data_IF_466885420560
#
_entry.id   IF_466885420560
#
_cell.length_a   1.000
_cell.length_b   1.000
_cell.length_c   1.000
_cell.angle_alpha   90.00
_cell.angle_beta   90.00
_cell.angle_gamma   90.00
#
_symmetry.space_group_name_H-M   'P 1'
#
loop_
_entity.id
_entity.type
_entity.pdbx_description
1 polymer ?
#
# COMPACT_ATOMS: atom_id res chain seq x y z
N UNK A 1 8.20 8.99 9.93
CA UNK A 1 9.35 7.74 9.88
C UNK A 1 9.23 7.12 11.18
N UNK A 2 8.23 7.52 12.45
CA UNK A 2 8.23 7.04 13.90
C UNK A 2 7.57 5.87 13.77
N UNK A 3 6.07 6.52 12.87
CA UNK A 3 4.95 5.42 13.09
C UNK A 3 5.36 3.84 12.33
N UNK A 4 5.88 3.75 11.63
CA UNK A 4 6.60 2.94 10.11
C UNK A 4 7.25 2.29 11.72
N UNK A 5 8.40 1.98 12.44
CA UNK A 5 9.06 1.19 12.61
C UNK A 5 8.11 0.74 14.00
N UNK A 6 7.38 1.47 14.86
CA UNK A 6 6.35 0.76 15.50
C UNK A 6 5.48 -0.32 14.82
N UNK A 7 5.05 -0.07 13.71
CA UNK A 7 4.22 -0.89 13.21
C UNK A 7 4.67 -2.25 12.60
N UNK A 8 6.21 -2.35 12.15
CA UNK A 8 7.33 -3.42 12.06
C UNK A 8 7.42 -4.11 13.39
N UNK A 9 6.69 -3.80 14.84
CA UNK A 9 7.52 -4.29 16.05
C UNK A 9 5.40 -4.90 16.35
N UNK A 10 4.47 -4.46 16.16
CA UNK A 10 3.15 -4.80 16.20
C UNK A 10 2.96 -6.09 15.57
N UNK A 11 1.85 -6.77 15.88
CA UNK A 11 1.43 -7.96 15.13
C UNK A 11 -0.05 -7.40 14.94
N UNK A 12 -0.21 -7.12 13.73
CA UNK A 12 -1.51 -6.30 13.32
C UNK A 12 -1.91 -7.87 13.01
N UNK A 13 -3.42 -8.07 13.23
CA UNK A 13 -4.16 -9.23 12.70
C UNK A 13 -4.07 -9.08 10.83
N UNK A 14 -4.21 -10.28 10.61
CA UNK A 14 -4.89 -9.84 8.69
C UNK A 14 -5.73 -9.44 7.94
N UNK A 15 -6.90 -9.65 8.60
CA UNK A 15 -7.95 -8.97 8.45
C UNK A 15 -8.24 -7.34 8.60
N UNK A 16 -7.73 -6.86 9.54
CA UNK A 16 -7.77 -5.65 9.89
C UNK A 16 -6.39 -4.94 8.44
N UNK A 17 -5.09 -5.17 8.54
CA UNK A 17 -4.00 -5.07 7.56
C UNK A 17 -4.44 -5.32 5.84
N UNK A 18 -5.44 -6.11 5.87
CA UNK A 18 -5.80 -6.09 4.36
C UNK A 18 -6.96 -4.86 4.00
N UNK A 19 -8.20 -4.48 5.06
CA UNK A 19 -8.83 -3.46 4.69
C UNK A 19 -7.99 -2.21 5.53
N UNK A 20 -7.08 -1.95 5.99
CA UNK A 20 -6.55 -0.63 6.47
C UNK A 20 -5.36 -0.62 5.32
N UNK A 21 -4.83 -1.36 4.18
CA UNK A 21 -4.22 -1.45 3.04
C UNK A 21 -5.50 -1.05 1.93
N UNK A 22 -5.84 -1.50 1.80
CA UNK A 22 -7.47 -1.10 0.72
C UNK A 22 -7.87 0.37 0.77
N UNK A 23 -7.77 0.96 2.12
CA UNK A 23 -8.39 2.70 2.29
C UNK A 23 -6.67 3.44 2.14
N UNK A 24 -5.68 2.68 2.65
CA UNK A 24 -4.80 3.87 1.80
C UNK A 24 -4.37 3.20 0.23
N UNK A 25 -4.81 2.42 -0.46
CA UNK A 25 -4.58 2.63 -1.66
C UNK A 25 -5.84 3.37 -2.79
N UNK A 26 -7.23 3.43 -1.51
CA UNK A 26 -8.10 4.56 -2.05
C UNK A 26 -7.49 6.35 -1.93
N UNK A 27 -6.57 6.47 -1.19
CA UNK A 27 -5.88 8.07 -0.76
C UNK A 27 -5.10 8.32 -1.65
N UNK A 28 -4.36 9.63 -1.72
CA UNK A 28 -3.44 10.31 -2.93
C UNK A 28 -2.10 9.53 -3.00
N UNK A 29 -1.67 9.47 -4.15
CA UNK A 29 -0.29 9.24 -3.82
C UNK A 29 0.72 10.04 -2.90
N UNK A 30 1.37 9.40 -1.89
CA UNK A 30 2.38 10.04 -1.01
C UNK A 30 3.02 8.83 -0.79
N UNK A 31 4.82 9.44 -0.89
CA UNK A 31 5.84 9.01 -0.31
C UNK A 31 5.68 8.33 0.93
N UNK A 32 4.97 8.99 2.05
CA UNK A 32 4.79 8.56 3.52
C UNK A 32 3.74 7.04 3.55
N UNK A 33 2.66 7.15 2.69
CA UNK A 33 1.96 6.56 2.23
C UNK A 33 2.62 5.29 1.98
N UNK A 34 3.25 5.65 0.65
CA UNK A 34 3.96 4.33 0.64
C UNK A 34 4.98 3.16 1.31
N UNK A 35 6.00 3.76 2.04
CA UNK A 35 6.83 3.61 3.11
C UNK A 35 5.27 2.30 4.08
N UNK A 36 4.59 2.58 4.40
CA UNK A 36 3.47 2.08 5.54
C UNK A 36 3.19 0.88 4.34
N UNK A 37 2.71 1.03 3.11
CA UNK A 37 2.70 -0.24 2.01
C UNK A 37 3.80 -1.69 2.35
N UNK A 38 4.86 -0.73 2.13
CA UNK A 38 6.30 -1.67 2.02
C UNK A 38 6.32 -2.38 3.36
N UNK A 39 6.25 -1.85 4.33
CA UNK A 39 6.21 -2.35 5.88
C UNK A 39 4.90 -3.73 6.45
N UNK A 40 3.72 -2.85 5.61
CA UNK A 40 2.43 -3.94 5.63
C UNK A 40 2.85 -5.21 4.82
N UNK A 41 3.54 -5.07 3.60
CA UNK A 41 3.76 -6.30 2.80
C UNK A 41 4.61 -6.95 3.30
N UNK A 42 5.85 -6.65 3.86
CA UNK A 42 6.80 -7.49 4.08
C UNK A 42 7.10 -7.91 5.59
N UNK A 43 5.62 -7.79 6.15
CA UNK A 43 5.26 -8.30 7.59
C UNK A 43 4.99 -10.25 6.96
N UNK A 44 4.97 -10.68 5.59
CA UNK A 44 4.51 -11.48 4.77
C UNK A 44 2.96 -12.44 6.03
N UNK A 45 2.32 -11.69 5.81
CA UNK A 45 1.07 -11.78 6.26
C UNK A 45 0.10 -12.83 4.77
N UNK A 46 -0.23 -13.79 5.47
CA UNK A 46 -1.15 -14.86 3.73
C UNK A 46 -1.97 -13.66 3.31
N UNK A 47 -1.63 -12.60 2.63
CA UNK A 47 -2.23 -11.39 1.97
C UNK A 47 -3.40 -11.91 1.31
N UNK A 48 -4.53 -12.09 1.46
CA UNK A 48 -5.93 -12.42 0.40
C UNK A 48 -6.00 -11.94 -0.41
N UNK A 49 -5.97 -12.41 -1.97
CA UNK A 49 -5.91 -12.02 -2.96
C UNK A 49 -6.53 -10.71 -3.02
N UNK A 50 -7.81 -10.31 -2.71
CA UNK A 50 -8.52 -8.77 -3.47
C UNK A 50 -7.24 -7.77 -2.79
N UNK A 51 -6.45 -7.88 -1.74
CA UNK A 51 -5.33 -6.86 -1.32
C UNK A 51 -4.62 -6.83 -2.09
N UNK A 52 -4.35 -7.64 -3.23
CA UNK A 52 -3.26 -8.09 -4.25
C UNK A 52 -3.35 -7.19 -6.02
N UNK A 53 -4.80 -7.39 -6.03
CA UNK A 53 -5.60 -7.33 -6.86
C UNK A 53 -5.27 -5.41 -7.24
N UNK A 54 -5.93 -4.68 -5.61
CA UNK A 54 -5.97 -3.79 -4.98
C UNK A 54 -4.67 -3.09 -5.35
N UNK A 55 -3.48 -3.61 -5.29
CA UNK A 55 -2.39 -2.90 -5.17
C UNK A 55 -1.64 -2.94 -6.61
N UNK A 56 -2.38 -4.43 -7.21
CA UNK A 56 -1.72 -3.89 -8.83
C UNK A 56 -2.37 -2.98 -9.75
N UNK A 57 -3.54 -2.84 -9.24
CA UNK A 57 -4.53 -1.95 -9.76
C UNK A 57 -4.26 -0.59 -9.25
N UNK A 58 -3.90 -0.17 -8.38
CA UNK A 58 -3.05 1.34 -7.78
C UNK A 58 -1.80 1.54 -8.31
N UNK A 59 -0.77 0.20 -8.73
CA UNK A 59 0.42 0.51 -9.49
C UNK A 59 -0.07 0.84 -11.15
N UNK A 60 -0.83 0.12 -11.60
CA UNK A 60 -1.29 0.36 -12.64
C UNK A 60 -1.48 1.91 -13.17
N UNK A 61 -2.60 2.24 -12.50
CA UNK A 61 -3.30 3.39 -12.43
C UNK A 61 -2.05 4.45 -12.11
N UNK A 62 -1.05 4.31 -11.14
CA UNK A 62 0.18 4.86 -10.81
C UNK A 62 0.93 5.29 -12.03
N UNK A 63 1.12 4.34 -13.17
CA UNK A 63 2.34 3.99 -14.76
C UNK A 63 1.58 4.77 -15.26
N UNK A 64 0.11 4.64 -15.78
CA UNK A 64 -0.55 5.54 -16.45
C UNK A 64 -0.83 7.27 -16.44
N UNK A 65 -0.56 7.70 -14.79
CA UNK A 65 -0.93 8.87 -14.89
C UNK A 65 0.73 9.47 -14.79
N UNK A 66 1.94 8.56 -14.65
CA UNK A 66 3.35 9.74 -15.13
C UNK A 66 3.32 9.75 -16.58
N UNK A 67 2.90 8.71 -17.41
CA UNK A 67 2.81 8.48 -18.71
C UNK A 67 2.10 9.54 -19.58
N UNK A 68 0.81 10.20 -18.74
CA UNK A 68 0.15 11.58 -19.02
C UNK A 68 0.85 13.23 -18.91
N UNK A 69 1.96 13.37 -17.96
CA UNK A 69 2.86 14.24 -17.23
C UNK A 69 4.06 14.83 -18.49
N UNK A 70 4.08 13.27 -18.88
CA UNK A 70 5.65 13.87 -19.90
C UNK A 70 5.32 14.22 -21.47
N UNK A 71 3.79 14.54 -21.76
CA UNK A 71 3.56 14.82 -22.79
C UNK A 71 3.04 16.32 -23.38
N UNK A 72 3.05 16.81 -21.56
CA UNK A 72 3.13 18.66 -21.41
C UNK A 72 4.65 19.53 -21.84
#
# INVERSE_FOLDING_TARGET
>A
MIVGSVLTKCSVPVQHSSVALSWLLEQEFNPATTVFIRILVEKKYALPYQTIDDLVLYFIQETFERDTVVDI
#
